data_IF_648021585074
#
_entry.id   IF_648021585074
#
_cell.length_a   1.000
_cell.length_b   1.000
_cell.length_c   1.000
_cell.angle_alpha   90.00
_cell.angle_beta   90.00
_cell.angle_gamma   90.00
#
_symmetry.space_group_name_H-M   'P 1'
#
loop_
_entity.id
_entity.type
_entity.pdbx_description
1 polymer ?
#
# COMPACT_ATOMS: atom_id res chain seq x y z
N UNK A 1 -0.74 -6.50 -27.36
CA UNK A 1 -1.34 -5.01 -27.04
C UNK A 1 -1.01 -4.87 -25.86
N UNK A 2 -1.21 -2.93 -25.78
CA UNK A 2 -0.09 -2.75 -24.51
C UNK A 2 -1.63 -1.86 -23.78
N UNK A 3 -2.04 -2.62 -22.47
CA UNK A 3 -3.15 -2.44 -21.77
C UNK A 3 -2.83 -1.04 -21.03
N UNK A 4 -3.31 0.11 -21.56
CA UNK A 4 -3.31 1.24 -20.44
C UNK A 4 -4.11 1.96 -19.62
N UNK A 5 -3.79 1.81 -18.32
CA UNK A 5 -4.64 1.89 -17.34
C UNK A 5 -4.28 3.69 -16.90
N UNK A 6 -5.45 4.24 -16.94
CA UNK A 6 -5.27 5.75 -15.97
C UNK A 6 -5.45 5.62 -14.32
N UNK A 7 -4.85 5.93 -13.98
CA UNK A 7 -4.86 5.60 -12.24
C UNK A 7 -4.72 7.28 -11.18
N UNK A 8 -5.22 7.08 -10.41
CA UNK A 8 -5.09 8.38 -9.46
C UNK A 8 -4.17 7.95 -8.33
N UNK A 9 -3.85 8.46 -7.17
CA UNK A 9 -3.44 8.20 -6.11
C UNK A 9 -4.00 7.71 -5.10
N UNK A 10 -5.08 8.19 -5.22
CA UNK A 10 -6.86 7.50 -4.18
C UNK A 10 -7.52 6.06 -5.06
N UNK A 11 -6.59 6.06 -6.02
CA UNK A 11 -6.72 4.38 -6.69
C UNK A 11 -6.16 3.52 -5.77
N UNK A 12 -5.39 3.79 -5.03
CA UNK A 12 -4.32 2.92 -3.99
C UNK A 12 -4.57 3.35 -2.70
N UNK A 13 -5.17 3.94 -2.33
CA UNK A 13 -6.28 3.94 -0.69
C UNK A 13 -6.38 2.35 -0.99
N UNK A 14 -5.68 2.05 0.82
CA UNK A 14 -6.28 1.00 1.32
C UNK A 14 -8.12 1.16 1.85
N UNK A 15 -8.61 0.24 1.66
CA UNK A 15 -10.07 -0.36 1.93
C UNK A 15 -9.81 -1.03 2.79
N UNK A 16 -9.12 -2.32 2.69
CA UNK A 16 -9.17 -3.64 3.79
C UNK A 16 -7.87 -4.26 3.92
N UNK A 17 -7.14 -4.26 4.80
CA UNK A 17 -6.23 -5.06 5.11
C UNK A 17 -6.51 -6.49 5.26
N UNK A 18 -6.11 -7.32 4.83
CA UNK A 18 -6.37 -8.55 4.85
C UNK A 18 -5.17 -9.95 4.89
N UNK A 19 -5.62 -10.81 5.99
CA UNK A 19 -4.76 -11.95 6.54
C UNK A 19 -5.41 -13.38 5.58
N UNK A 20 -4.68 -13.63 4.98
CA UNK A 20 -4.88 -15.39 4.30
C UNK A 20 -3.85 -16.32 4.51
N UNK A 21 -4.51 -17.81 4.90
CA UNK A 21 -3.50 -19.04 4.78
C UNK A 21 -3.44 -19.04 3.49
N UNK A 22 -2.53 -19.34 2.83
CA UNK A 22 -2.12 -19.72 1.55
C UNK A 22 -0.76 -21.22 1.33
N UNK A 23 -1.60 -21.37 0.72
CA UNK A 23 -0.72 -23.30 0.77
C UNK A 23 0.99 -22.79 0.40
N UNK A 24 1.99 -23.04 0.74
CA UNK A 24 3.17 -23.17 0.44
C UNK A 24 3.66 -24.63 -0.92
N UNK A 25 2.77 -25.32 -1.60
CA UNK A 25 2.70 -26.15 -2.04
C UNK A 25 3.69 -27.69 -1.62
N UNK A 26 3.85 -27.29 -0.55
CA UNK A 26 4.71 -28.48 0.61
C UNK A 26 3.49 -29.01 1.81
N UNK A 27 3.69 -30.35 2.12
CA UNK A 27 2.83 -31.42 2.76
C UNK A 27 3.48 -31.52 4.11
N UNK A 28 3.15 -32.09 4.58
CA UNK A 28 3.73 -32.48 6.19
C UNK A 28 2.80 -33.75 6.41
N UNK A 29 3.36 -34.73 7.13
CA UNK A 29 2.55 -35.81 8.32
C UNK A 29 2.48 -35.21 9.15
N UNK A 30 1.26 -35.61 10.11
CA UNK A 30 1.02 -35.73 11.52
C UNK A 30 1.16 -37.01 12.30
N UNK A 31 1.54 -36.34 13.39
CA UNK A 31 1.89 -37.66 14.51
C UNK A 31 0.79 -38.87 14.09
N UNK A 32 -0.51 -38.40 13.90
CA UNK A 32 -1.45 -39.91 13.32
C UNK A 32 -1.16 -40.19 12.01
N UNK A 33 -0.23 -39.98 11.41
CA UNK A 33 -0.29 -40.54 10.05
C UNK A 33 -0.95 -39.67 8.68
N UNK A 34 -2.08 -38.49 9.46
CA UNK A 34 -3.07 -37.93 7.88
C UNK A 34 -1.46 -36.43 7.27
N UNK A 35 -1.55 -36.60 6.47
CA UNK A 35 -0.76 -35.90 5.34
C UNK A 35 -1.83 -34.16 5.42
N UNK A 36 -1.27 -33.17 6.04
CA UNK A 36 -1.61 -32.24 5.91
C UNK A 36 -0.77 -30.97 4.72
N UNK A 37 -1.09 -29.86 3.88
CA UNK A 37 -0.68 -28.92 3.62
C UNK A 37 0.07 -28.08 4.42
N UNK A 38 1.05 -27.66 4.58
CA UNK A 38 1.78 -26.96 5.58
C UNK A 38 1.06 -25.12 4.38
N UNK A 39 0.89 -24.45 5.42
CA UNK A 39 0.31 -23.38 4.91
C UNK A 39 0.84 -22.29 5.63
N UNK A 40 0.54 -20.90 5.15
CA UNK A 40 1.54 -19.85 5.68
C UNK A 40 0.93 -18.59 5.46
N UNK A 41 0.75 -17.58 6.70
CA UNK A 41 -0.19 -16.51 6.75
C UNK A 41 0.83 -15.24 5.56
N UNK A 42 0.32 -14.73 4.82
CA UNK A 42 0.03 -13.20 4.16
C UNK A 42 -0.85 -12.41 3.87
N UNK A 43 -0.15 -11.20 4.23
CA UNK A 43 -1.52 -10.23 4.33
C UNK A 43 -0.95 -9.65 2.74
N UNK A 44 -2.54 -8.94 2.72
CA UNK A 44 -2.82 -8.41 1.46
C UNK A 44 -3.74 -7.00 1.78
N UNK A 45 -3.56 -5.73 0.85
CA UNK A 45 -3.87 -4.60 0.32
C UNK A 45 -5.04 -4.29 -0.45
N UNK A 46 -6.39 -4.34 0.09
CA UNK A 46 -7.06 -4.32 -0.75
C UNK A 46 -7.61 -3.16 -1.55
N UNK A 47 -7.45 -2.39 -2.64
CA UNK A 47 -7.48 -1.15 -3.27
C UNK A 47 -8.67 -0.98 -4.67
N UNK A 48 -8.86 0.13 -5.11
CA UNK A 48 -9.99 0.27 -6.13
C UNK A 48 -9.15 -0.70 -7.44
N UNK A 49 -7.90 -1.24 -7.37
CA UNK A 49 -6.91 -1.11 -8.56
C UNK A 49 -6.59 -2.88 -8.18
N UNK A 50 -6.88 -3.21 -7.33
CA UNK A 50 -6.81 -4.66 -6.99
C UNK A 50 -6.12 -4.84 -5.44
N UNK A 51 -5.92 -6.00 -5.23
CA UNK A 51 -4.55 -6.73 -4.31
C UNK A 51 -3.36 -6.45 -4.40
N UNK A 52 -3.06 -6.14 -3.31
CA UNK A 52 -1.24 -6.15 -3.43
C UNK A 52 -0.63 -6.89 -2.09
N UNK A 53 0.16 -7.80 -2.06
CA UNK A 53 1.26 -7.58 -0.85
C UNK A 53 1.83 -5.80 -0.24
N UNK A 54 1.97 -6.23 0.82
CA UNK A 54 1.85 -4.97 1.79
C UNK A 54 3.66 -4.00 0.73
N UNK A 55 4.41 -4.77 0.53
CA UNK A 55 5.90 -4.66 0.12
C UNK A 55 5.71 -4.18 -1.22
N UNK A 56 4.60 -5.11 -2.39
CA UNK A 56 4.25 -4.10 -3.50
C UNK A 56 3.66 -3.01 -3.51
N UNK A 57 2.29 -2.81 -2.69
CA UNK A 57 1.52 -1.66 -2.62
C UNK A 57 2.46 -0.29 -2.52
N UNK A 58 3.24 -0.85 -1.07
CA UNK A 58 4.46 0.47 -0.92
C UNK A 58 5.36 0.87 -1.88
N UNK A 59 5.76 -0.59 -2.61
CA UNK A 59 7.22 0.59 -3.66
C UNK A 59 5.87 0.86 -4.78
N UNK A 60 4.84 0.71 -5.57
CA UNK A 60 4.08 0.92 -6.46
C UNK A 60 3.24 2.97 -5.90
N UNK A 61 2.74 2.80 -4.99
CA UNK A 61 2.26 3.98 -4.23
C UNK A 61 3.66 4.96 -3.95
N UNK A 62 5.05 4.52 -3.92
CA UNK A 62 5.63 5.62 -3.21
C UNK A 62 5.97 6.15 -5.21
N UNK A 63 6.34 5.48 -6.30
CA UNK A 63 6.90 5.68 -7.89
C UNK A 63 5.27 6.22 -7.93
N UNK A 64 4.43 6.19 -7.55
CA UNK A 64 3.22 7.51 -8.19
C UNK A 64 3.30 8.61 -7.06
N UNK A 65 3.51 8.49 -6.38
CA UNK A 65 3.62 10.24 -5.47
C UNK A 65 5.05 10.86 -6.38
N UNK A 66 6.07 9.95 -6.74
CA UNK A 66 7.01 10.22 -6.79
C UNK A 66 6.77 11.03 -8.57
N UNK A 67 6.34 10.26 -9.58
CA UNK A 67 5.66 10.81 -10.08
C UNK A 67 4.80 11.74 -10.72
N UNK A 68 3.88 12.00 -9.78
CA UNK A 68 3.49 13.07 -9.26
C UNK A 68 3.65 14.31 -8.82
N UNK A 69 5.30 14.47 -8.38
CA UNK A 69 6.20 15.49 -7.54
C UNK A 69 5.41 15.63 -6.20
N UNK A 70 4.51 14.86 -5.61
CA UNK A 70 4.40 14.87 -4.54
C UNK A 70 4.40 14.22 -3.38
N UNK A 71 6.06 14.36 -3.22
CA UNK A 71 7.07 14.09 -2.73
C UNK A 71 7.56 14.79 -1.39
N UNK A 72 7.19 16.36 -1.70
CA UNK A 72 7.27 17.42 -0.42
C UNK A 72 5.87 17.47 0.34
N UNK A 73 4.54 16.87 -0.26
CA UNK A 73 4.03 16.58 0.21
C UNK A 73 3.42 15.15 1.74
N UNK A 74 4.52 14.60 1.03
CA UNK A 74 4.89 13.41 1.49
C UNK A 74 5.49 13.10 2.74
N UNK A 75 6.60 14.11 2.69
CA UNK A 75 7.47 14.06 3.85
C UNK A 75 7.02 15.07 4.76
N UNK A 76 6.12 16.14 4.32
CA UNK A 76 5.26 16.91 5.14
C UNK A 76 4.31 15.89 6.21
N UNK A 77 3.90 14.90 5.68
CA UNK A 77 2.85 14.07 6.59
C UNK A 77 3.62 13.40 7.23
N UNK A 78 4.89 12.41 6.60
CA UNK A 78 5.88 11.96 7.73
C UNK A 78 6.41 12.50 8.75
N UNK A 79 6.87 13.98 8.81
CA UNK A 79 6.61 14.67 9.66
C UNK A 79 5.97 14.83 10.67
N UNK A 80 4.62 14.85 10.56
CA UNK A 80 2.97 14.86 11.23
C UNK A 80 3.02 14.00 11.91
N UNK A 81 3.11 12.80 10.98
CA UNK A 81 2.68 10.95 11.27
C UNK A 81 4.08 11.33 12.47
N UNK A 82 5.22 11.41 12.46
CA UNK A 82 6.32 10.87 13.48
C UNK A 82 5.95 11.70 14.50
N UNK A 83 5.66 12.91 14.65
CA UNK A 83 5.27 13.38 16.08
C UNK A 83 3.89 13.35 16.65
N UNK A 84 2.89 12.37 16.11
CA UNK A 84 1.77 12.43 16.22
C UNK A 84 1.18 10.92 16.46
N UNK A 85 1.73 9.66 16.04
CA UNK A 85 1.38 8.85 15.72
C UNK A 85 2.40 7.73 16.50
N UNK A 86 2.43 7.66 17.71
CA UNK A 86 3.36 7.28 18.53
C UNK A 86 3.61 6.06 18.79
N UNK A 87 2.22 5.14 18.07
CA UNK A 87 1.96 3.81 18.18
C UNK A 87 3.26 2.98 16.90
N UNK A 88 3.87 3.96 15.32
CA UNK A 88 4.96 3.49 14.84
C UNK A 88 5.93 3.85 15.83
N UNK A 89 6.38 2.21 15.09
CA UNK A 89 7.78 2.02 15.83
C UNK A 89 9.08 2.20 15.24
N UNK A 90 8.89 2.01 13.80
CA UNK A 90 10.20 2.26 12.87
C UNK A 90 9.75 3.26 11.56
N UNK A 91 10.61 3.80 11.03
CA UNK A 91 10.82 4.59 9.96
C UNK A 91 10.19 4.09 8.49
N UNK A 92 9.97 2.53 8.84
CA UNK A 92 9.26 2.11 7.48
C UNK A 92 7.68 1.92 7.74
N UNK A 93 7.20 1.83 8.64
CA UNK A 93 5.85 1.97 9.31
C UNK A 93 5.54 3.02 9.50
N UNK A 94 6.43 4.35 9.53
CA UNK A 94 5.64 5.84 9.35
C UNK A 94 5.78 5.95 7.77
N UNK A 95 6.90 5.86 7.08
CA UNK A 95 6.57 5.75 5.59
C UNK A 95 5.49 5.19 5.28
N UNK A 96 5.18 3.57 5.17
CA UNK A 96 3.92 2.86 5.11
C UNK A 96 2.47 3.99 5.49
N UNK A 97 2.41 3.94 6.71
CA UNK A 97 1.63 5.14 6.94
C UNK A 97 1.51 6.33 6.67
N UNK A 98 2.09 7.07 5.94
CA UNK A 98 2.32 7.78 5.96
C UNK A 98 1.40 8.14 3.89
N UNK A 99 1.87 6.97 3.48
CA UNK A 99 1.61 6.73 1.87
C UNK A 99 0.49 6.58 1.97
N UNK A 100 -0.30 5.57 2.73
CA UNK A 100 -1.53 5.36 3.28
C UNK A 100 -2.33 6.63 3.79
N UNK A 101 -2.09 7.56 4.60
CA UNK A 101 -2.29 8.81 4.75
C UNK A 101 -2.79 9.44 3.28
N UNK A 102 -1.90 9.83 2.79
CA UNK A 102 -1.44 10.49 1.40
C UNK A 102 -2.10 9.73 0.34
N UNK A 103 -2.68 8.73 -0.02
CA UNK A 103 -3.46 8.33 -0.82
C UNK A 103 -5.03 8.34 -0.70
N UNK A 104 -5.79 7.53 0.71
CA UNK A 104 -6.71 8.39 1.50
C UNK A 104 -7.23 9.43 1.44
N UNK A 105 -6.52 10.58 1.49
CA UNK A 105 -6.82 12.07 1.94
C UNK A 105 -6.96 11.79 3.31
N UNK A 106 -6.48 11.47 4.09
CA UNK A 106 -6.83 11.54 5.49
C UNK A 106 -6.65 12.85 6.22
N UNK A 107 -4.65 13.12 5.87
CA UNK A 107 -4.39 14.61 6.43
C UNK A 107 -5.21 15.56 6.08
N UNK A 108 -5.73 15.54 4.69
CA UNK A 108 -6.88 16.35 5.03
C UNK A 108 -8.12 17.02 6.33
N UNK A 109 -8.24 16.29 6.93
CA UNK A 109 -9.02 15.95 8.08
C UNK A 109 -8.20 16.42 9.47
N UNK A 110 -7.09 16.74 9.33
CA UNK A 110 -5.94 17.15 10.48
C UNK A 110 -5.92 18.60 10.92
N UNK A 111 -6.40 18.78 11.95
CA UNK A 111 -6.49 20.36 12.36
C UNK A 111 -5.63 20.96 12.01
N UNK A 112 -4.21 20.82 12.49
CA UNK A 112 -2.92 21.97 12.37
C UNK A 112 -2.10 21.12 11.49
N UNK A 113 -2.81 20.68 10.50
CA UNK A 113 -2.11 20.29 9.08
C UNK A 113 -2.20 21.60 8.02
N UNK A 114 -1.08 22.00 7.05
CA UNK A 114 -1.40 23.01 6.51
C UNK A 114 -1.90 23.03 5.08
N UNK A 115 -0.96 21.80 4.43
CA UNK A 115 -1.69 21.81 3.19
C UNK A 115 -3.01 20.87 2.97
N UNK A 116 -3.71 21.31 2.71
CA UNK A 116 -4.95 20.73 2.99
C UNK A 116 -5.87 20.37 1.16
N UNK A 117 -5.07 19.75 0.58
CA UNK A 117 -5.65 19.40 -0.92
C UNK A 117 -5.10 18.40 -1.54
N UNK A 118 -6.24 17.59 -2.30
CA UNK A 118 -6.02 16.03 -2.57
C UNK A 118 -5.30 16.09 -4.00
N UNK A 119 -4.20 15.30 -4.46
CA UNK A 119 -3.26 15.35 -5.39
C UNK A 119 -4.51 14.51 -6.73
N UNK A 120 -5.17 15.64 -7.31
CA UNK A 120 -6.29 15.33 -8.43
C UNK A 120 -5.61 14.32 -9.91
N UNK A 121 -4.12 14.77 -9.94
CA UNK A 121 -3.32 14.50 -10.86
C UNK A 121 -3.59 13.22 -11.38
N UNK A 122 -3.66 12.16 -12.67
CA UNK A 122 -3.86 10.68 -13.56
C UNK A 122 -2.46 10.86 -13.69
N UNK A 123 -2.32 9.58 -13.56
CA UNK A 123 -0.91 8.92 -14.37
C UNK A 123 -1.14 8.15 -15.19
N UNK A 124 -0.64 8.07 -15.93
CA UNK A 124 -1.17 6.71 -17.30
C UNK A 124 -0.32 5.46 -17.18
N UNK A 125 -0.51 4.53 -16.43
CA UNK A 125 0.36 3.40 -16.32
C UNK A 125 0.42 2.29 -17.65
N UNK A 126 1.10 2.50 -18.01
CA UNK A 126 1.01 0.90 -19.53
C UNK A 126 1.86 -0.06 -18.78
N UNK A 127 1.15 -0.97 -18.90
CA UNK A 127 1.60 -2.60 -18.81
C UNK A 127 2.18 -3.22 -19.70
N UNK A 128 3.32 -3.46 -19.67
CA UNK A 128 4.28 -4.04 -20.95
C UNK A 128 3.59 -5.54 -21.26
N UNK A 129 2.91 -5.76 -21.80
CA UNK A 129 2.84 -7.40 -22.02
C UNK A 129 3.81 -7.98 -21.94
N UNK A 130 4.52 -9.06 -21.44
CA UNK A 130 5.58 -9.95 -21.62
C UNK A 130 6.61 -10.02 -23.01
N UNK A 131 7.58 -9.77 -23.22
CA UNK A 131 7.95 -9.76 -25.02
C UNK A 131 9.49 -10.37 -24.04
#
# INVERSE_FOLDING_TARGET
MIDMKIVCISDYAIHHRIGRSEPTGTTYTTRFGNTRHKNVFKEFYQTNIGEFTPEKWLEVTLQIIQTLMENELLEEIKEYVAGHCVWLKNDKEIEEYSASCLASGAYMYWEDFKDKRLPAHKVFIFEGGDF
#
